data_IF_741339629484
#
_entry.id   IF_741339629484
#
_cell.length_a   1.000
_cell.length_b   1.000
_cell.length_c   1.000
_cell.angle_alpha   90.00
_cell.angle_beta   90.00
_cell.angle_gamma   90.00
#
_symmetry.space_group_name_H-M   'P 1'
#
loop_
_entity.id
_entity.type
_entity.pdbx_description
1 polymer ?
#
# COMPACT_ATOMS: atom_id res chain seq x y z
N UNK A 1 -22.99 -24.91 0.93
CA UNK A 1 -21.90 -24.18 1.58
C UNK A 1 -22.17 -22.65 1.28
N UNK A 2 -22.03 -21.83 2.29
CA UNK A 2 -22.40 -20.28 1.65
C UNK A 2 -21.29 -19.81 0.98
N UNK A 3 -21.92 -18.87 0.19
CA UNK A 3 -20.55 -18.10 -0.44
C UNK A 3 -19.44 -17.55 0.12
N UNK A 4 -19.93 -16.78 0.79
CA UNK A 4 -19.15 -16.28 1.81
C UNK A 4 -18.10 -17.02 2.54
N UNK A 5 -18.28 -18.48 2.99
CA UNK A 5 -17.80 -19.45 3.30
C UNK A 5 -16.67 -19.98 2.64
N UNK A 6 -16.99 -20.36 0.93
CA UNK A 6 -16.46 -20.50 0.17
C UNK A 6 -14.65 -19.94 -0.04
N UNK A 7 -15.17 -18.14 -0.09
CA UNK A 7 -14.25 -17.45 -0.39
C UNK A 7 -13.40 -17.31 1.12
N UNK A 8 -13.64 -17.75 2.25
CA UNK A 8 -12.75 -17.78 3.81
C UNK A 8 -12.05 -18.92 3.35
N UNK A 9 -12.45 -20.11 3.10
CA UNK A 9 -11.71 -21.37 2.78
C UNK A 9 -10.41 -21.45 1.69
N UNK A 10 -11.11 -20.53 0.56
CA UNK A 10 -10.09 -20.64 -0.52
C UNK A 10 -8.42 -19.51 0.05
N UNK A 11 -8.55 -19.14 1.01
CA UNK A 11 -7.51 -18.41 1.60
C UNK A 11 -6.73 -19.41 2.59
N UNK A 12 -4.98 -19.33 2.66
CA UNK A 12 -4.46 -20.08 3.94
C UNK A 12 -4.86 -19.63 5.05
N UNK A 13 -4.53 -20.55 5.84
CA UNK A 13 -4.91 -20.70 7.37
C UNK A 13 -4.12 -20.19 8.44
N UNK A 14 -4.82 -19.16 8.77
CA UNK A 14 -3.59 -18.21 9.40
C UNK A 14 -3.31 -16.88 8.87
N UNK A 15 -3.74 -16.61 7.60
CA UNK A 15 -3.53 -15.89 6.79
C UNK A 15 -4.58 -14.63 6.93
N UNK A 16 -4.13 -12.89 7.28
CA UNK A 16 -4.63 -11.89 7.41
C UNK A 16 -5.69 -11.74 6.89
N UNK A 17 -5.85 -11.98 5.62
CA UNK A 17 -7.18 -12.11 5.00
C UNK A 17 -8.27 -12.96 5.25
N UNK A 18 -8.23 -13.91 5.66
CA UNK A 18 -8.53 -15.21 6.31
C UNK A 18 -9.26 -15.25 7.80
N UNK A 19 -8.24 -14.86 8.54
CA UNK A 19 -8.97 -14.21 9.69
C UNK A 19 -9.62 -12.64 10.44
N UNK A 20 -9.77 -11.90 8.98
CA UNK A 20 -10.43 -10.53 8.76
C UNK A 20 -11.80 -10.91 8.11
N UNK A 21 -11.77 -11.82 7.13
CA UNK A 21 -13.04 -12.14 6.62
C UNK A 21 -14.13 -12.95 8.18
N UNK A 22 -13.05 -14.02 8.65
CA UNK A 22 -13.69 -14.88 9.41
C UNK A 22 -14.43 -13.92 10.88
N UNK A 23 -13.70 -12.73 11.20
CA UNK A 23 -13.83 -11.58 11.77
C UNK A 23 -15.33 -11.19 11.11
N UNK A 24 -15.64 -10.94 10.17
CA UNK A 24 -16.59 -10.04 9.86
C UNK A 24 -17.47 -11.18 9.76
N UNK A 25 -17.73 -12.36 9.25
CA UNK A 25 -18.63 -13.27 9.62
C UNK A 25 -19.11 -13.02 11.12
N UNK A 26 -18.39 -13.49 11.94
CA UNK A 26 -18.88 -13.39 13.52
C UNK A 26 -19.42 -12.39 13.78
N UNK A 27 -18.89 -10.99 13.12
CA UNK A 27 -19.67 -9.38 13.35
C UNK A 27 -21.28 -9.52 13.00
N UNK A 28 -21.01 -9.71 11.72
CA UNK A 28 -22.27 -9.97 10.98
C UNK A 28 -23.34 -11.28 11.70
N UNK A 29 -23.16 -12.45 12.02
CA UNK A 29 -23.73 -13.18 12.71
C UNK A 29 -24.24 -12.62 14.06
N UNK A 30 -23.31 -11.96 15.30
CA UNK A 30 -23.57 -11.55 16.28
C UNK A 30 -24.75 -10.12 16.11
N UNK A 31 -24.71 -9.47 15.26
CA UNK A 31 -25.31 -8.75 14.91
C UNK A 31 -26.90 -9.28 14.32
N UNK A 32 -27.20 -10.26 13.16
CA UNK A 32 -28.31 -11.13 13.13
C UNK A 32 -29.27 -11.44 14.29
N UNK A 33 -27.91 -11.97 15.48
CA UNK A 33 -28.44 -12.18 16.37
C UNK A 33 -29.26 -11.71 17.21
N UNK A 34 -28.72 -10.43 17.47
CA UNK A 34 -29.63 -9.26 18.36
C UNK A 34 -28.79 -8.21 17.83
N UNK A 35 -29.85 -7.56 17.26
CA UNK A 35 -29.76 -6.39 16.52
C UNK A 35 -29.32 -4.86 17.64
N UNK A 36 -30.03 -4.86 18.89
CA UNK A 36 -30.14 -3.80 20.14
C UNK A 36 -29.22 -4.05 21.01
N UNK A 37 -28.86 -5.26 21.21
CA UNK A 37 -27.68 -5.58 22.34
C UNK A 37 -26.89 -6.61 21.79
N UNK A 38 -26.71 -6.82 20.77
CA UNK A 38 -25.27 -7.38 20.52
C UNK A 38 -24.20 -6.99 21.08
N UNK A 39 -23.21 -8.42 21.06
CA UNK A 39 -21.75 -8.39 21.78
C UNK A 39 -21.11 -7.64 21.93
N UNK A 40 -20.44 -6.58 22.74
CA UNK A 40 -19.44 -5.73 22.02
C UNK A 40 -17.90 -6.23 21.44
N UNK A 41 -17.11 -6.27 20.26
CA UNK A 41 -16.19 -6.29 19.84
C UNK A 41 -14.54 -6.59 20.52
N UNK A 42 -15.25 -5.30 21.82
CA UNK A 42 -14.17 -5.21 22.77
C UNK A 42 -15.18 -5.19 24.35
N UNK A 43 -14.23 -6.09 25.10
CA UNK A 43 -14.94 -5.55 26.27
C UNK A 43 -14.49 -4.23 27.14
N UNK A 44 -14.96 -3.29 27.04
CA UNK A 44 -14.45 -2.33 28.26
C UNK A 44 -14.96 -2.00 29.15
N UNK A 45 -14.52 -1.28 29.61
CA UNK A 45 -14.73 -0.62 31.01
C UNK A 45 -16.17 -0.28 30.92
N UNK A 46 -17.36 -1.01 31.64
CA UNK A 46 -19.14 -0.51 31.51
C UNK A 46 -19.45 0.83 30.75
N UNK A 47 -19.63 0.36 29.51
CA UNK A 47 -20.12 1.26 28.48
C UNK A 47 -21.70 0.62 28.47
N UNK A 48 -22.75 2.20 29.22
CA UNK A 48 -24.06 1.75 28.80
C UNK A 48 -24.78 1.55 27.80
N UNK A 49 -24.43 2.18 26.88
CA UNK A 49 -25.06 2.06 25.05
C UNK A 49 -23.69 1.34 23.96
N UNK A 50 -23.94 0.47 23.88
CA UNK A 50 -23.30 -0.16 22.23
C UNK A 50 -23.97 0.28 21.19
N UNK A 51 -23.13 0.67 20.23
CA UNK A 51 -23.86 0.82 18.82
C UNK A 51 -22.93 0.18 17.49
N UNK A 52 -23.57 -1.04 16.24
CA UNK A 52 -23.07 -1.04 15.89
C UNK A 52 -22.72 -0.61 14.83
N UNK A 53 -21.93 -0.75 14.02
CA UNK A 53 -21.08 0.07 12.90
C UNK A 53 -21.63 0.05 11.54
N UNK A 54 -21.99 0.58 10.91
CA UNK A 54 -22.91 0.20 9.57
C UNK A 54 -21.89 -0.21 8.31
N UNK A 55 -20.85 -0.38 8.39
CA UNK A 55 -19.49 -0.93 7.47
C UNK A 55 -19.74 -2.39 7.83
N UNK A 56 -19.04 -2.73 8.97
CA UNK A 56 -18.71 -4.04 10.04
C UNK A 56 -19.52 -4.48 10.54
N UNK A 57 -20.97 -3.86 10.89
CA UNK A 57 -21.43 -4.51 11.92
C UNK A 57 -21.19 -4.86 13.46
N UNK A 58 -19.55 -4.65 13.60
CA UNK A 58 -19.08 -5.03 14.89
C UNK A 58 -19.89 -4.15 16.04
N UNK A 59 -20.05 -4.32 16.83
CA UNK A 59 -20.57 -3.51 18.46
C UNK A 59 -19.64 -2.87 18.85
N UNK A 60 -19.71 -1.32 18.96
CA UNK A 60 -18.84 -0.61 19.94
C UNK A 60 -19.17 0.75 20.90
N UNK A 61 -18.82 0.88 21.49
CA UNK A 61 -19.14 1.54 22.62
C UNK A 61 -19.47 3.16 21.80
N UNK A 62 -20.62 3.61 22.05
CA UNK A 62 -20.82 5.13 21.97
C UNK A 62 -19.31 6.17 21.67
N UNK A 63 -19.24 6.47 23.02
CA UNK A 63 -17.84 6.88 22.79
C UNK A 63 -16.82 6.79 21.78
N UNK A 64 -16.85 5.08 21.43
CA UNK A 64 -15.35 5.24 20.50
C UNK A 64 -16.19 4.75 19.21
N UNK A 65 -16.88 4.31 18.78
CA UNK A 65 -17.93 4.26 17.41
C UNK A 65 -17.74 5.51 16.45
N UNK A 66 -17.27 6.77 16.93
CA UNK A 66 -16.90 7.97 15.80
C UNK A 66 -15.37 7.30 15.27
N UNK A 67 -14.23 6.91 16.18
CA UNK A 67 -12.99 6.93 16.42
C UNK A 67 -13.27 5.73 15.22
N UNK A 68 -13.87 4.32 15.56
CA UNK A 68 -13.62 2.97 14.93
C UNK A 68 -14.16 3.26 13.29
N UNK A 69 -15.05 4.40 12.88
CA UNK A 69 -15.39 4.62 11.32
C UNK A 69 -14.70 5.32 10.68
N UNK A 70 -14.19 6.38 11.32
CA UNK A 70 -12.61 6.92 10.45
C UNK A 70 -11.57 5.84 10.50
N UNK A 71 -11.74 4.58 10.64
CA UNK A 71 -10.36 3.84 10.82
C UNK A 71 -11.16 2.27 10.39
N UNK A 72 -12.45 2.00 10.11
CA UNK A 72 -12.86 0.97 9.77
C UNK A 72 -12.54 0.27 8.48
N UNK A 73 -11.69 -0.78 8.20
CA UNK A 73 -11.61 -1.45 7.07
C UNK A 73 -12.70 -1.32 6.10
N UNK A 74 -13.81 -1.94 6.81
CA UNK A 74 -14.87 -1.84 5.69
C UNK A 74 -15.60 -0.68 4.86
N UNK A 75 -14.93 0.83 5.61
CA UNK A 75 -15.96 1.93 5.19
C UNK A 75 -15.12 2.08 4.07
N UNK A 76 -16.11 2.21 2.88
CA UNK A 76 -15.56 2.64 1.59
C UNK A 76 -14.35 4.22 1.70
N UNK A 77 -14.85 5.17 1.85
CA UNK A 77 -14.50 6.06 2.17
C UNK A 77 -12.97 6.04 3.22
N UNK A 78 -12.68 4.65 3.76
CA UNK A 78 -11.20 4.75 4.74
C UNK A 78 -10.26 3.78 3.99
N UNK A 79 -10.47 3.18 2.37
CA UNK A 79 -9.91 2.71 1.70
C UNK A 79 -8.73 3.93 1.73
N UNK A 80 -7.53 4.14 2.59
CA UNK A 80 -6.80 5.06 1.91
C UNK A 80 -5.89 4.40 0.51
N UNK A 81 -6.33 5.27 -0.19
CA UNK A 81 -4.99 5.08 -1.58
C UNK A 81 -4.01 4.26 -1.34
N UNK A 82 -3.79 2.53 -1.37
CA UNK A 82 -2.78 1.76 -1.03
C UNK A 82 -1.48 2.61 -0.87
N UNK A 83 -1.00 3.17 0.20
CA UNK A 83 0.37 3.85 0.09
C UNK A 83 1.42 3.25 -0.96
N UNK A 84 1.59 3.45 -2.10
CA UNK A 84 2.12 3.58 -3.51
C UNK A 84 0.78 3.22 -5.06
N UNK A 85 -0.02 3.77 -4.29
CA UNK A 85 -0.60 3.47 -5.76
C UNK A 85 -0.32 4.05 -6.95
N UNK A 86 -0.01 5.73 -6.57
CA UNK A 86 1.01 6.33 -7.82
C UNK A 86 2.02 5.75 -8.17
N UNK A 87 2.96 4.94 -6.97
CA UNK A 87 3.87 4.64 -7.70
C UNK A 87 4.01 3.40 -8.52
N UNK A 88 2.98 2.60 -8.16
CA UNK A 88 2.83 1.11 -8.55
C UNK A 88 2.21 2.08 -10.04
N UNK A 89 1.51 2.23 -9.87
CA UNK A 89 0.84 3.56 -11.58
C UNK A 89 1.34 3.53 -12.13
N UNK A 90 2.99 4.11 -11.85
CA UNK A 90 4.07 4.75 -12.12
C UNK A 90 4.97 3.67 -12.82
N UNK A 91 4.91 2.69 -12.05
CA UNK A 91 6.66 1.45 -12.56
C UNK A 91 5.52 0.85 -13.47
N UNK A 92 3.69 0.31 -13.42
CA UNK A 92 3.67 -0.42 -14.61
C UNK A 92 3.65 0.41 -15.96
N UNK A 93 3.44 1.42 -16.03
CA UNK A 93 3.38 2.83 -17.17
C UNK A 93 4.84 2.47 -17.93
N UNK A 94 5.82 1.67 -17.01
CA UNK A 94 6.77 1.28 -17.40
C UNK A 94 7.56 -0.01 -17.71
N UNK A 95 7.06 -1.12 -17.69
CA UNK A 95 6.72 -2.03 -17.50
C UNK A 95 7.34 -2.70 -18.87
N UNK A 96 7.58 -2.18 -20.18
CA UNK A 96 8.27 -2.19 -21.33
C UNK A 96 9.74 -1.70 -21.58
N UNK A 97 10.24 -1.08 -20.88
CA UNK A 97 11.25 -0.23 -20.24
C UNK A 97 11.97 -1.60 -19.97
N UNK A 98 13.31 -2.16 -21.10
CA UNK A 98 14.37 -3.19 -19.92
C UNK A 98 15.29 -2.75 -19.38
N UNK A 99 15.08 -2.98 -18.25
CA UNK A 99 15.27 -2.25 -17.09
C UNK A 99 16.15 -3.99 -16.41
N UNK A 100 17.02 -4.08 -15.66
CA UNK A 100 17.34 -4.29 -14.61
C UNK A 100 16.26 -5.11 -13.47
N UNK A 101 15.94 -6.48 -13.09
CA UNK A 101 14.80 -7.01 -12.86
C UNK A 101 15.10 -6.74 -10.78
N UNK A 102 15.93 -6.41 -10.30
CA UNK A 102 16.74 -6.50 -9.21
C UNK A 102 15.58 -4.77 -8.75
N UNK A 103 16.26 -3.69 -9.59
CA UNK A 103 15.98 -2.15 -10.03
C UNK A 103 14.07 -2.45 -9.76
N UNK A 104 14.02 -2.94 -11.30
CA UNK A 104 12.56 -2.62 -11.13
C UNK A 104 11.56 -3.13 -9.95
N UNK A 105 11.84 -4.32 -9.05
CA UNK A 105 11.34 -5.07 -8.16
C UNK A 105 11.38 -4.79 -6.96
N UNK A 106 12.62 -4.09 -7.01
CA UNK A 106 12.91 -4.18 -5.23
C UNK A 106 13.62 -2.66 -5.44
N UNK A 107 13.61 -1.75 -6.07
CA UNK A 107 13.88 -0.28 -5.95
C UNK A 107 13.16 0.60 -6.33
N UNK A 108 12.50 0.53 -7.47
CA UNK A 108 11.32 1.35 -8.19
C UNK A 108 9.90 1.51 -7.25
N UNK A 109 9.39 0.51 -6.79
CA UNK A 109 8.21 0.45 -5.71
C UNK A 109 8.69 1.55 -4.50
N UNK A 110 10.27 1.66 -3.75
CA UNK A 110 10.36 2.62 -2.82
C UNK A 110 10.58 3.67 -3.02
N UNK A 111 10.76 4.41 -4.78
CA UNK A 111 10.85 5.60 -5.54
C UNK A 111 9.29 6.58 -5.20
N UNK A 112 9.09 7.38 -4.93
CA UNK A 112 8.05 8.34 -4.77
C UNK A 112 7.57 8.72 -6.05
N UNK A 113 6.52 8.29 -6.47
CA UNK A 113 5.81 9.04 -8.24
C UNK A 113 5.64 10.42 -7.95
N UNK A 114 6.74 10.79 -8.84
CA UNK A 114 7.35 12.31 -8.84
C UNK A 114 7.86 12.55 -10.10
N UNK A 115 8.09 13.25 -11.02
CA UNK A 115 9.15 13.71 -11.89
C UNK A 115 10.19 13.33 -12.45
N UNK A 116 11.03 13.44 -11.15
CA UNK A 116 12.10 12.83 -10.48
C UNK A 116 12.71 11.62 -11.01
N UNK A 117 11.78 11.02 -10.10
CA UNK A 117 11.38 9.34 -10.30
C UNK A 117 11.41 8.97 -11.71
N UNK A 118 10.34 9.47 -12.33
CA UNK A 118 9.82 9.01 -13.09
C UNK A 118 11.49 9.05 -14.20
N UNK A 119 12.39 10.35 -14.47
CA UNK A 119 13.10 10.52 -15.33
C UNK A 119 14.45 9.25 -14.79
N UNK A 120 14.87 9.12 -13.24
CA UNK A 120 15.31 8.17 -12.84
C UNK A 120 15.32 6.69 -13.18
N UNK A 121 13.57 6.06 -13.65
CA UNK A 121 13.20 4.84 -13.93
C UNK A 121 13.11 4.76 -15.81
N UNK A 122 13.76 5.60 -16.35
CA UNK A 122 13.51 6.10 -17.87
C UNK A 122 14.75 5.90 -18.29
N UNK A 123 15.60 6.81 -17.49
CA UNK A 123 17.13 6.88 -17.86
C UNK A 123 17.57 5.45 -18.42
N UNK A 124 18.50 4.86 -19.10
CA UNK A 124 19.05 3.68 -19.51
C UNK A 124 19.91 3.76 -18.61
N UNK A 125 21.51 5.06 -18.59
CA UNK A 125 22.38 5.57 -17.95
C UNK A 125 22.13 5.76 -16.07
N UNK A 126 21.25 6.19 -15.63
CA UNK A 126 20.68 6.08 -14.75
C UNK A 126 20.50 4.54 -14.04
N UNK A 127 19.42 3.89 -14.81
CA UNK A 127 19.51 2.59 -14.46
C UNK A 127 20.06 1.62 -14.57
N UNK A 128 21.68 1.74 -15.33
CA UNK A 128 22.82 1.06 -15.33
C UNK A 128 23.50 1.41 -13.74
N UNK A 129 23.99 2.73 -13.73
CA UNK A 129 24.11 3.01 -12.53
C UNK A 129 23.42 2.60 -11.33
N UNK A 130 22.33 2.37 -11.02
CA UNK A 130 21.18 1.94 -10.30
C UNK A 130 22.05 0.48 -10.35
N UNK A 131 21.97 -0.24 -10.89
CA UNK A 131 22.28 -1.73 -11.17
C UNK A 131 23.78 -1.86 -10.78
N UNK A 132 24.93 -1.24 -11.16
CA UNK A 132 26.10 -1.27 -10.68
C UNK A 132 25.97 -0.79 -9.55
N UNK A 133 25.19 0.08 -8.85
CA UNK A 133 25.47 0.57 -7.24
C UNK A 133 24.51 -1.04 -6.59
N UNK A 134 23.72 -1.40 -6.84
CA UNK A 134 23.40 -2.45 -6.11
C UNK A 134 23.93 -4.19 -6.08
N UNK A 135 24.71 -3.88 -7.03
CA UNK A 135 25.19 -5.47 -7.00
C UNK A 135 26.97 -5.20 -6.30
N UNK A 136 27.37 -4.31 -6.30
CA UNK A 136 28.22 -3.95 -5.15
C UNK A 136 27.51 -4.03 -3.54
N UNK A 137 26.62 -2.99 -3.86
CA UNK A 137 26.16 -3.29 -2.45
C UNK A 137 24.77 -4.01 -2.06
N UNK A 138 24.59 -5.41 -1.77
CA UNK A 138 23.62 -6.40 -1.06
C UNK A 138 22.79 -6.36 -0.14
N UNK A 139 22.75 -5.37 0.94
CA UNK A 139 22.06 -5.50 2.07
C UNK A 139 20.84 -4.37 1.55
N UNK A 140 19.60 -4.94 2.55
CA UNK A 140 18.67 -4.38 2.15
C UNK A 140 18.52 -2.87 2.89
N UNK A 141 19.54 -2.33 3.50
CA UNK A 141 19.02 -0.92 3.99
C UNK A 141 19.72 0.01 2.60
N UNK A 142 20.78 -0.89 1.18
CA UNK A 142 20.75 -0.13 0.53
C UNK A 142 20.21 0.02 -0.50
N UNK A 143 19.32 -0.52 -0.71
CA UNK A 143 18.14 -1.08 -1.29
C UNK A 143 17.57 1.32 -1.49
N UNK A 144 17.03 1.62 0.03
CA UNK A 144 17.07 2.99 -0.11
C UNK A 144 17.49 3.77 -0.35
N UNK A 145 19.15 3.75 -0.47
CA UNK A 145 20.49 4.09 -1.07
C UNK A 145 20.41 4.54 -2.48
N UNK A 146 19.87 3.53 -3.07
CA UNK A 146 20.16 3.54 -4.24
C UNK A 146 19.51 4.16 -4.99
N UNK A 147 17.80 3.83 -4.55
CA UNK A 147 16.59 4.55 -5.04
C UNK A 147 17.34 6.68 -4.67
N UNK A 148 17.87 6.86 -3.47
CA UNK A 148 17.87 8.14 -3.25
C UNK A 148 19.12 8.58 -4.12
N UNK A 149 20.23 7.89 -4.44
CA UNK A 149 21.19 8.07 -5.22
C UNK A 149 21.08 7.81 -6.76
N UNK A 150 19.85 7.54 -7.12
CA UNK A 150 19.36 7.02 -8.50
C UNK A 150 18.29 8.91 -8.77
N UNK A 151 18.30 8.81 -8.04
CA UNK A 151 17.27 10.23 -7.78
C UNK A 151 18.09 11.52 -7.85
N UNK A 152 19.20 11.50 -6.96
CA UNK A 152 20.36 12.14 -7.10
C UNK A 152 20.56 12.82 -8.34
N UNK A 153 21.57 11.93 -9.10
CA UNK A 153 21.85 11.61 -10.81
C UNK A 153 20.44 12.22 -11.35
N UNK A 154 19.29 12.33 -11.22
CA UNK A 154 18.47 12.30 -11.94
C UNK A 154 17.94 14.04 -11.99
N UNK A 155 18.38 14.52 -10.38
CA UNK A 155 17.87 16.85 -10.43
C UNK A 155 18.90 16.98 -10.82
N UNK A 156 20.20 16.30 -10.80
CA UNK A 156 21.55 16.79 -11.57
C UNK A 156 21.45 16.85 -12.94
N UNK A 157 20.92 16.07 -13.65
CA UNK A 157 20.25 15.81 -15.10
C UNK A 157 19.42 16.82 -15.83
N UNK A 158 18.08 16.92 -14.66
CA UNK A 158 17.22 17.88 -14.85
C UNK A 158 18.01 19.32 -14.61
N UNK A 159 18.83 19.25 -13.66
CA UNK A 159 19.44 21.07 -13.99
C UNK A 159 20.43 21.55 -14.95
N UNK A 160 21.15 20.46 -15.52
CA UNK A 160 21.60 20.14 -16.74
C UNK A 160 21.29 20.71 -17.76
N UNK A 161 19.94 20.05 -17.78
CA UNK A 161 18.91 20.12 -19.13
C UNK A 161 18.60 21.73 -19.37
N UNK A 162 18.35 22.55 -18.03
CA UNK A 162 18.22 23.89 -17.69
C UNK A 162 19.18 24.71 -18.64
N UNK A 163 20.48 24.22 -17.89
CA UNK A 163 21.78 24.90 -18.29
C UNK A 163 22.18 25.02 -19.71
N UNK A 164 21.82 24.17 -20.73
CA UNK A 164 22.72 23.20 -21.76
C UNK A 164 21.44 22.58 -22.20
N UNK A 165 20.47 23.51 -22.92
CA UNK A 165 19.76 22.50 -24.16
C UNK A 165 20.02 21.86 -25.52
N UNK A 166 21.34 21.57 -25.51
CA UNK A 166 21.41 20.75 -26.02
C UNK A 166 21.89 18.96 -25.58
N UNK A 167 21.76 18.86 -24.45
CA UNK A 167 21.57 17.92 -23.34
C UNK A 167 19.89 16.81 -24.11
N UNK A 168 20.30 15.91 -25.20
CA UNK A 168 18.87 15.73 -25.24
C UNK A 168 17.67 15.09 -24.31
N UNK A 169 16.56 14.79 -24.42
CA UNK A 169 15.79 14.48 -23.58
C UNK A 169 15.96 12.74 -24.12
N UNK A 170 16.02 11.65 -23.22
CA UNK A 170 15.50 10.58 -23.17
C UNK A 170 14.26 10.19 -23.87
N UNK A 171 14.51 9.98 -25.32
CA UNK A 171 12.37 9.75 -26.06
C UNK A 171 11.45 10.45 -24.91
#
# INVERSE_FOLDING_TARGET
MHVEVQKILAHPKGSKQRNHMLTLLRKKGNYLNDPEEGKPVRNGTESTSYLPCIHCLGFYSSRNLWRHRKQCLENPNTAKPMAGTKASAQNFQLNYLKVDPDLRERVFPRMRADKISLVAKKDPLICAFGAGYLKTHREKHFLSVTSRKMREVSRLLLEIRKLAPTVKKPF
#
